data_IF_708132406114
#
_entry.id   IF_708132406114
#
_cell.length_a   1.000
_cell.length_b   1.000
_cell.length_c   1.000
_cell.angle_alpha   90.00
_cell.angle_beta   90.00
_cell.angle_gamma   90.00
#
_symmetry.space_group_name_H-M   'P 1'
#
loop_
_entity.id
_entity.type
_entity.pdbx_description
1 polymer ?
#
# COMPACT_ATOMS: atom_id res chain seq x y z
N UNK A 1 2.30 1.32 -15.35
CA UNK A 1 1.42 2.30 -14.50
C UNK A 1 1.04 0.67 -13.74
N UNK A 2 1.87 0.53 -12.10
CA UNK A 2 1.37 -0.34 -11.81
C UNK A 2 0.21 -0.58 -10.84
N UNK A 3 -0.70 -1.93 -10.75
CA UNK A 3 -1.68 -1.87 -10.10
C UNK A 3 -1.86 -2.36 -8.12
N UNK A 4 -2.64 -1.71 -7.74
CA UNK A 4 -2.46 -1.81 -6.08
C UNK A 4 -1.73 -2.80 -5.74
N UNK A 5 -2.03 -4.64 -6.37
CA UNK A 5 -1.50 -5.56 -6.14
C UNK A 5 0.43 -5.35 -6.16
N UNK A 6 0.41 -4.91 -7.38
CA UNK A 6 2.49 -4.34 -7.54
C UNK A 6 2.39 -3.94 -6.26
N UNK A 7 2.10 -2.99 -5.89
CA UNK A 7 2.24 -1.77 -4.78
C UNK A 7 2.11 -2.48 -3.14
N UNK A 8 1.22 -3.47 -3.26
CA UNK A 8 1.23 -4.15 -2.12
C UNK A 8 2.21 -5.68 -2.23
N UNK A 9 2.89 -5.73 -2.73
CA UNK A 9 3.86 -7.27 -3.17
C UNK A 9 5.10 -6.05 -2.57
N UNK A 10 5.26 -4.77 -3.17
CA UNK A 10 6.84 -4.04 -2.84
C UNK A 10 6.28 -3.30 -1.80
N UNK A 11 5.41 -3.10 -1.08
CA UNK A 11 5.33 -3.13 0.22
C UNK A 11 5.98 -3.69 1.30
N UNK A 12 5.19 -5.08 1.23
CA UNK A 12 5.62 -5.97 2.08
C UNK A 12 7.01 -6.77 1.71
N UNK A 13 7.87 -6.49 0.17
CA UNK A 13 9.04 -6.76 0.67
C UNK A 13 10.13 -6.13 1.32
N UNK A 14 9.60 -4.25 1.04
CA UNK A 14 10.45 -3.64 2.27
C UNK A 14 9.98 -3.56 3.71
N UNK A 15 8.81 -3.55 4.51
CA UNK A 15 8.36 -3.81 5.28
C UNK A 15 8.15 -5.01 6.47
N UNK A 16 8.40 -6.35 5.17
CA UNK A 16 8.28 -7.79 5.77
C UNK A 16 6.67 -7.95 6.17
N UNK A 17 6.44 -8.39 7.36
CA UNK A 17 4.90 -9.02 7.68
C UNK A 17 4.47 -7.59 7.97
N UNK A 18 3.47 -7.29 7.53
CA UNK A 18 2.27 -6.04 8.25
C UNK A 18 0.51 -6.64 8.89
N UNK A 19 0.17 -6.03 9.96
CA UNK A 19 -1.39 -6.02 10.11
C UNK A 19 -1.72 -5.80 8.51
N UNK A 20 -3.06 -6.52 8.26
CA UNK A 20 -4.05 -5.74 7.24
C UNK A 20 -4.04 -4.55 7.24
N UNK A 21 -4.83 -3.49 7.84
CA UNK A 21 -5.14 -2.17 8.27
C UNK A 21 -3.89 -1.49 8.03
N UNK A 22 -2.88 -2.23 8.56
CA UNK A 22 -1.56 -0.99 7.95
C UNK A 22 -1.08 -1.61 6.28
N UNK A 23 -1.37 -2.53 5.60
CA UNK A 23 -1.20 -2.29 4.36
C UNK A 23 -2.01 -1.68 4.02
N UNK A 24 -3.48 -1.25 4.43
CA UNK A 24 -4.84 -0.64 3.64
C UNK A 24 -3.90 0.58 3.70
N UNK A 25 -3.30 1.25 4.71
CA UNK A 25 -2.97 2.41 4.87
C UNK A 25 -1.80 3.15 4.26
N UNK A 26 -0.68 2.29 4.06
CA UNK A 26 0.33 2.13 3.28
C UNK A 26 -0.02 2.65 2.05
N UNK A 27 -0.88 1.90 1.37
CA UNK A 27 -1.37 1.91 0.00
C UNK A 27 -1.92 2.98 -0.29
N UNK A 28 -2.84 3.69 0.35
CA UNK A 28 -2.97 5.17 0.76
C UNK A 28 -1.81 5.91 0.64
N UNK A 29 -1.22 5.89 1.60
CA UNK A 29 -0.41 7.30 1.80
C UNK A 29 1.01 6.97 0.49
N UNK A 30 1.00 5.91 -0.07
CA UNK A 30 1.86 5.81 -1.28
C UNK A 30 1.38 6.64 -2.60
N UNK A 31 -0.10 6.26 -3.26
CA UNK A 31 -1.05 6.84 -3.66
C UNK A 31 -1.05 8.18 -3.38
N UNK A 32 -1.36 8.97 -2.20
CA UNK A 32 -1.20 10.66 -1.85
C UNK A 32 0.16 11.23 -2.29
N UNK A 33 1.04 10.27 -2.15
CA UNK A 33 2.47 11.04 -2.00
C UNK A 33 3.05 10.26 -3.27
N UNK A 34 2.45 9.72 -3.89
CA UNK A 34 2.89 9.44 -5.33
C UNK A 34 2.42 10.63 -6.25
N UNK A 35 0.94 11.04 -6.14
CA UNK A 35 -0.10 11.95 -6.29
C UNK A 35 0.76 13.23 -6.35
N UNK A 36 1.55 13.76 -5.36
CA UNK A 36 2.09 15.01 -4.62
C UNK A 36 3.49 14.86 -5.75
N UNK A 37 4.49 14.22 -5.87
CA UNK A 37 5.78 13.99 -6.33
C UNK A 37 5.81 13.87 -7.55
N UNK A 38 4.79 13.23 -7.92
CA UNK A 38 4.60 12.93 -9.42
C UNK A 38 3.70 13.60 -10.55
N UNK A 39 2.29 13.47 -9.91
CA UNK A 39 1.48 14.36 -10.21
C UNK A 39 0.69 13.55 -10.94
N UNK A 40 0.77 11.88 -10.64
CA UNK A 40 -0.19 11.34 -11.62
C UNK A 40 -0.52 9.85 -10.27
N UNK A 41 -1.71 9.33 -10.17
CA UNK A 41 -2.10 7.81 -9.68
C UNK A 41 -1.00 7.18 -9.82
N UNK A 42 -0.44 6.30 -8.54
CA UNK A 42 0.51 5.57 -8.32
C UNK A 42 -0.35 4.28 -8.81
N UNK A 43 -1.21 3.77 -8.67
CA UNK A 43 -2.27 2.52 -9.08
C UNK A 43 -4.19 3.38 -9.46
N UNK A 44 -4.34 2.76 -10.43
CA UNK A 44 -5.69 2.97 -10.64
C UNK A 44 -6.58 2.45 -10.13
N UNK A 45 -6.45 2.00 -9.13
CA UNK A 45 -7.90 0.96 -7.91
C UNK A 45 -8.18 1.96 -7.27
N UNK A 46 -9.56 1.89 -7.08
CA UNK A 46 -10.75 3.13 -5.86
C UNK A 46 -9.83 2.36 -5.20
N UNK A 47 -10.06 3.91 -4.23
CA UNK A 47 -9.62 3.90 -2.77
C UNK A 47 -10.95 4.25 -2.36
N UNK A 48 -11.56 3.47 -1.20
CA UNK A 48 -13.24 4.20 -0.76
C UNK A 48 -12.86 4.33 0.76
N UNK A 49 -13.55 5.30 1.52
CA UNK A 49 -13.49 5.94 2.93
C UNK A 49 -14.32 4.70 3.78
N UNK A 50 -13.59 3.93 4.00
CA UNK A 50 -14.88 3.19 5.33
C UNK A 50 -14.65 3.75 6.37
N UNK A 51 -15.36 3.15 7.63
CA UNK A 51 -15.48 3.17 9.03
C UNK A 51 -13.73 3.10 9.47
N UNK A 52 -12.96 2.10 8.84
CA UNK A 52 -11.54 2.01 9.61
C UNK A 52 -10.65 2.60 8.73
N UNK A 53 -10.98 3.61 8.01
CA UNK A 53 -9.72 4.38 6.82
C UNK A 53 -9.96 3.90 5.45
N UNK A 54 -9.23 4.38 5.00
CA UNK A 54 -9.08 3.96 3.08
C UNK A 54 -9.06 2.49 3.37
N UNK A 55 -9.77 2.39 2.01
CA UNK A 55 -9.95 0.98 2.15
C UNK A 55 -9.45 0.70 0.30
N UNK A 56 -8.77 0.30 -0.02
CA UNK A 56 -8.45 -0.53 -1.64
C UNK A 56 -9.43 -1.70 -1.33
N UNK A 57 -10.25 -1.82 -1.72
CA UNK A 57 -11.31 -3.30 -1.89
C UNK A 57 -11.02 -4.36 -2.27
N UNK A 58 -10.04 -4.32 -3.88
CA UNK A 58 -9.30 -5.66 -4.62
C UNK A 58 -8.59 -6.02 -3.29
N UNK A 59 -7.61 -5.22 -2.36
CA UNK A 59 -6.49 -5.57 -1.48
C UNK A 59 -7.40 -6.69 -0.25
N UNK A 60 -8.10 -5.52 -0.16
CA UNK A 60 -9.48 -5.75 1.42
C UNK A 60 -9.57 -7.73 0.74
N UNK A 61 -10.49 -7.80 -0.44
CA UNK A 61 -11.01 -8.64 -0.56
C UNK A 61 -10.04 -10.27 -1.07
N UNK A 62 -8.83 -9.94 -0.99
CA UNK A 62 -8.16 -10.80 -0.97
C UNK A 62 -7.02 -11.03 0.22
N UNK A 63 -6.82 -10.08 1.39
CA UNK A 63 -6.48 -10.49 2.77
C UNK A 63 -7.92 -10.57 3.86
N UNK A 64 -8.67 -10.59 3.48
CA UNK A 64 -10.05 -10.82 3.89
C UNK A 64 -10.07 -12.08 4.98
N UNK A 65 -10.47 -11.41 6.31
CA UNK A 65 -10.33 -12.51 7.32
C UNK A 65 -9.04 -13.07 8.15
N UNK A 66 -7.92 -12.17 7.26
CA UNK A 66 -6.49 -12.78 7.71
C UNK A 66 -6.28 -11.01 8.69
N UNK A 67 -5.45 -11.36 9.73
CA UNK A 67 -5.07 -10.34 10.91
C UNK A 67 -3.58 -9.62 10.33
N UNK A 68 -2.93 -10.43 9.32
CA UNK A 68 -1.82 -9.74 9.12
C UNK A 68 -1.28 -10.91 7.69
N UNK A 69 -0.21 -9.91 6.93
CA UNK A 69 0.30 -10.59 5.39
C UNK A 69 1.62 -10.33 5.57
N UNK A 70 2.28 -11.54 4.79
CA UNK A 70 3.86 -11.33 5.22
C UNK A 70 4.27 -11.23 3.74
N UNK A 71 3.37 -11.73 2.26
CA UNK A 71 3.66 -11.90 1.03
C UNK A 71 2.12 -11.86 0.31
N UNK A 72 2.69 -11.48 -0.84
CA UNK A 72 1.20 -10.60 -1.96
C UNK A 72 1.76 -11.39 -3.01
N UNK A 73 0.80 -13.02 -3.37
CA UNK A 73 1.38 -13.45 -4.41
C UNK A 73 0.60 -12.73 -6.29
N UNK A 74 -0.52 -12.00 -5.52
CA UNK A 74 -1.26 -11.42 -6.56
C UNK A 74 -0.89 -10.18 -7.36
N UNK A 75 0.22 -10.05 -6.84
CA UNK A 75 1.00 -8.53 -7.53
C UNK A 75 2.58 -9.29 -7.79
N UNK A 76 3.49 -8.31 -8.57
CA UNK A 76 4.83 -8.20 -8.68
C UNK A 76 5.16 -7.17 -8.99
N UNK A 77 5.99 -6.69 -7.61
CA UNK A 77 7.23 -5.83 -7.36
C UNK A 77 7.85 -5.01 -8.27
N UNK A 78 8.23 -6.03 -9.23
CA UNK A 78 9.18 -5.97 -10.68
C UNK A 78 8.17 -4.85 -11.86
N UNK A 79 7.00 -5.00 -11.79
CA UNK A 79 6.43 -4.38 -12.75
C UNK A 79 6.21 -2.66 -12.39
N UNK A 80 6.31 -2.15 -10.83
CA UNK A 80 6.48 -0.43 -10.66
C UNK A 80 7.85 -0.26 -11.76
N UNK A 81 7.71 1.09 -11.98
CA UNK A 81 8.27 2.11 -12.68
C UNK A 81 9.27 2.66 -11.77
N UNK A 82 10.69 2.77 -12.13
CA UNK A 82 11.85 3.20 -10.94
C UNK A 82 11.25 4.86 -10.05
N UNK A 83 10.41 5.62 -10.51
CA UNK A 83 9.53 6.69 -9.82
C UNK A 83 8.25 5.72 -8.70
N UNK A 84 7.98 4.87 -9.11
CA UNK A 84 6.48 3.95 -8.38
C UNK A 84 7.81 3.48 -7.24
N UNK A 85 8.54 2.81 -7.52
CA UNK A 85 9.56 1.61 -6.88
C UNK A 85 9.95 2.80 -5.67
N UNK A 86 10.65 4.04 -5.77
CA UNK A 86 11.02 5.18 -5.33
C UNK A 86 9.86 5.56 -3.78
N UNK A 87 8.89 5.69 -5.08
CA UNK A 87 7.68 6.53 -3.87
C UNK A 87 7.39 5.47 -2.63
N UNK A 88 7.22 4.11 -2.92
CA UNK A 88 6.92 2.87 -2.52
C UNK A 88 8.11 3.49 -0.99
N UNK A 89 9.14 3.32 -1.24
CA UNK A 89 10.48 2.79 -0.82
C UNK A 89 10.68 4.30 0.50
N UNK A 90 10.02 5.47 0.19
CA UNK A 90 10.65 6.22 0.95
C UNK A 90 9.36 6.19 2.03
N UNK A 91 7.80 5.99 1.35
CA UNK A 91 6.48 6.10 1.99
C UNK A 91 7.02 5.17 3.27
N UNK A 92 7.44 3.74 2.52
CA UNK A 92 6.85 3.17 3.42
C UNK A 92 8.42 3.10 4.96
N UNK A 93 9.38 3.66 4.83
CA UNK A 93 10.54 3.94 5.49
C UNK A 93 10.24 5.13 6.29
N UNK A 94 9.54 5.65 5.33
CA UNK A 94 9.01 7.04 6.68
C UNK A 94 8.01 6.65 7.96
N UNK A 95 6.57 5.65 7.68
CA UNK A 95 5.63 4.83 7.76
C UNK A 95 5.99 3.35 8.76
N UNK A 96 7.23 3.21 8.37
CA UNK A 96 6.97 1.55 9.06
C UNK A 96 7.37 1.04 10.60
N UNK A 97 7.63 2.28 10.85
CA UNK A 97 7.42 2.12 12.81
C UNK A 97 6.62 2.83 13.44
N UNK A 98 5.47 3.00 12.49
CA UNK A 98 3.96 3.24 13.06
C UNK A 98 3.28 2.12 12.78
N UNK A 99 2.24 2.30 13.89
CA UNK A 99 1.39 1.10 13.80
C UNK A 99 -0.04 1.76 13.13
N UNK A 100 -0.69 0.45 12.31
CA UNK A 100 -1.88 0.84 11.67
C UNK A 100 -2.74 2.52 12.30
N UNK A 101 -2.94 2.07 14.21
CA UNK A 101 -3.61 2.48 14.52
C UNK A 101 -3.24 4.16 14.76
N UNK A 102 -1.57 4.44 14.54
CA UNK A 102 -0.80 5.63 14.62
C UNK A 102 -1.02 6.13 13.13
N UNK A 103 -1.22 5.49 11.96
CA UNK A 103 -1.63 6.07 10.59
C UNK A 103 -2.88 7.16 10.55
N UNK A 104 -3.52 6.59 11.50
CA UNK A 104 -4.91 7.20 11.64
C UNK A 104 -5.25 8.39 12.47
N UNK A 105 -4.14 8.91 13.35
CA UNK A 105 -4.05 10.42 13.92
C UNK A 105 -3.47 11.27 13.46
#
# INVERSE_FOLDING_TARGET
>A
MASADDVAAAILEVSGRVDTFKLQKLAYYCQAWHLVWVGQPLFPEPIQAWAGGPVVPTLYERHRGRYSVSDWPEGDSNNLAESERGTVFSVVNAYKKLSGRQLSQ
#
